data_IF_456025999499
#
_entry.id   IF_456025999499
#
_cell.length_a   1.000
_cell.length_b   1.000
_cell.length_c   1.000
_cell.angle_alpha   90.00
_cell.angle_beta   90.00
_cell.angle_gamma   90.00
#
_symmetry.space_group_name_H-M   'P 1'
#
loop_
_entity.id
_entity.type
_entity.pdbx_description
1 polymer ?
#
# COMPACT_ATOMS: atom_id res chain seq x y z
N UNK A 1 41.26 -12.64 9.76
CA UNK A 1 40.54 -12.84 8.33
C UNK A 1 40.70 -12.10 7.90
N UNK A 2 41.62 -11.88 6.31
CA UNK A 2 41.67 -10.18 5.01
C UNK A 2 40.53 -10.72 5.00
N UNK A 3 39.82 -10.04 4.96
CA UNK A 3 38.28 -9.77 3.85
C UNK A 3 38.93 -9.55 2.52
N UNK A 4 38.44 -10.98 1.86
CA UNK A 4 38.60 -10.69 0.29
C UNK A 4 38.31 -9.62 -0.76
N UNK A 5 38.50 -9.20 -1.76
CA UNK A 5 38.36 -8.36 -2.47
C UNK A 5 37.23 -8.23 -2.99
N UNK A 6 36.27 -9.22 -3.23
CA UNK A 6 35.12 -9.35 -3.50
C UNK A 6 34.17 -9.49 -2.61
N UNK A 7 34.58 -9.25 -1.26
CA UNK A 7 33.41 -8.78 -0.23
C UNK A 7 33.39 -7.38 -0.11
N UNK A 8 34.35 -6.59 -0.44
CA UNK A 8 34.03 -5.13 -0.46
C UNK A 8 33.47 -4.72 -2.01
N UNK A 9 33.05 -5.58 -2.66
CA UNK A 9 32.58 -5.08 -4.10
C UNK A 9 31.21 -4.62 -3.97
N UNK A 10 30.54 -3.88 -4.43
CA UNK A 10 29.34 -3.12 -3.85
C UNK A 10 28.46 -4.07 -4.80
N UNK A 11 27.49 -4.74 -4.39
CA UNK A 11 26.69 -5.65 -5.23
C UNK A 11 25.20 -4.82 -4.98
N UNK A 12 24.26 -4.41 -5.81
CA UNK A 12 22.87 -4.65 -6.19
C UNK A 12 21.95 -5.33 -5.63
N UNK A 13 21.32 -5.84 -4.68
CA UNK A 13 20.10 -6.60 -4.53
C UNK A 13 18.95 -6.40 -4.03
N UNK A 14 18.01 -7.25 -5.34
CA UNK A 14 16.78 -7.12 -5.30
C UNK A 14 16.22 -7.68 -4.38
N UNK A 15 14.90 -7.14 -3.17
CA UNK A 15 14.14 -8.30 -2.61
C UNK A 15 13.12 -7.68 -2.45
N UNK A 16 11.94 -8.19 -1.98
CA UNK A 16 10.31 -7.66 -2.28
C UNK A 16 9.70 -6.56 -2.77
N UNK A 17 10.99 -6.57 -3.96
CA UNK A 17 10.58 -5.62 -5.34
C UNK A 17 10.94 -4.58 -5.63
N UNK A 18 12.24 -4.29 -4.40
CA UNK A 18 12.73 -3.15 -4.38
C UNK A 18 14.13 -3.73 -4.11
N UNK A 19 14.98 -2.34 -4.62
CA UNK A 19 16.25 -2.54 -5.15
C UNK A 19 17.39 -1.75 -3.59
N UNK A 20 18.44 -2.82 -2.95
CA UNK A 20 19.21 -1.84 -2.28
C UNK A 20 21.02 -1.95 -2.56
N UNK A 21 21.81 -1.24 -2.29
CA UNK A 21 22.84 -1.24 -2.87
C UNK A 21 23.77 -0.94 -1.38
N UNK A 22 24.98 -2.10 -1.30
CA UNK A 22 25.60 -2.00 -0.40
C UNK A 22 26.85 -3.15 -0.59
N UNK A 23 27.62 -3.35 -0.15
CA UNK A 23 28.73 -4.53 0.03
C UNK A 23 27.98 -5.68 0.21
N UNK A 24 28.27 -6.71 -0.71
CA UNK A 24 27.83 -8.02 -1.16
C UNK A 24 26.90 -8.71 0.73
N UNK A 25 27.98 -9.19 1.62
CA UNK A 25 27.53 -9.71 3.14
C UNK A 25 26.68 -8.80 3.90
N UNK A 26 26.57 -7.32 3.61
CA UNK A 26 25.90 -6.51 4.42
C UNK A 26 24.57 -6.39 3.74
N UNK A 27 24.69 -6.45 2.72
CA UNK A 27 23.57 -6.55 1.34
C UNK A 27 22.65 -7.64 1.51
N UNK A 28 22.58 -8.88 1.80
CA UNK A 28 22.55 -10.21 2.14
C UNK A 28 22.14 -10.49 3.94
N UNK A 29 23.11 -9.90 4.37
CA UNK A 29 22.43 -9.98 5.90
C UNK A 29 20.95 -8.98 6.10
N UNK A 30 21.53 -7.97 5.48
CA UNK A 30 20.25 -6.71 5.70
C UNK A 30 18.77 -7.18 4.95
N UNK A 31 18.75 -8.11 4.00
CA UNK A 31 17.70 -8.85 3.42
C UNK A 31 17.13 -9.80 4.49
N UNK A 32 18.16 -10.58 4.84
CA UNK A 32 17.73 -11.87 6.00
C UNK A 32 17.48 -11.11 7.12
N UNK A 33 17.71 -10.20 7.56
CA UNK A 33 17.55 -9.30 9.04
C UNK A 33 16.37 -8.95 8.90
N UNK A 34 15.45 -9.09 7.72
CA UNK A 34 13.97 -8.32 7.44
C UNK A 34 13.54 -9.54 6.92
N UNK A 35 13.69 -10.99 6.90
CA UNK A 35 12.70 -11.71 7.11
C UNK A 35 12.88 -12.09 5.20
N UNK A 36 13.07 -11.50 4.42
CA UNK A 36 12.94 -11.60 3.02
C UNK A 36 14.39 -12.50 2.61
N UNK A 37 13.90 -12.74 1.35
CA UNK A 37 14.95 -13.36 0.28
C UNK A 37 15.60 -12.37 -0.56
N UNK A 38 16.67 -12.83 -0.93
CA UNK A 38 17.60 -12.11 -2.42
C UNK A 38 16.43 -13.18 -3.24
N UNK A 39 16.35 -11.69 -3.84
CA UNK A 39 15.34 -12.16 -5.10
C UNK A 39 16.62 -12.42 -6.47
N UNK A 40 17.59 -11.13 -6.21
CA UNK A 40 18.36 -11.18 -7.37
C UNK A 40 19.90 -10.30 -7.10
N UNK A 41 20.42 -10.70 -7.50
CA UNK A 41 21.69 -9.79 -6.96
C UNK A 41 22.89 -9.71 -8.15
N UNK A 42 23.81 -8.23 -8.09
CA UNK A 42 24.32 -8.09 -9.58
C UNK A 42 25.87 -7.29 -8.43
N UNK A 43 26.76 -7.47 -9.37
CA UNK A 43 27.88 -6.78 -8.97
C UNK A 43 28.57 -6.13 -10.32
N UNK A 44 29.82 -5.10 -10.52
CA UNK A 44 30.37 -4.65 -11.30
C UNK A 44 30.72 -5.21 -12.31
N UNK A 45 30.83 -6.60 -12.61
CA UNK A 45 31.74 -7.44 -13.24
C UNK A 45 29.91 -7.63 -14.53
N UNK A 46 28.97 -7.89 -13.74
CA UNK A 46 27.78 -7.64 -14.81
C UNK A 46 27.40 -6.88 -15.15
N UNK A 47 28.28 -5.47 -15.36
CA UNK A 47 27.69 -4.39 -16.18
C UNK A 47 29.24 -4.16 -17.10
N UNK A 48 30.33 -4.49 -17.16
CA UNK A 48 31.39 -4.33 -17.78
C UNK A 48 31.43 -4.98 -19.34
N UNK A 49 30.41 -5.75 -19.62
CA UNK A 49 30.00 -6.01 -21.21
C UNK A 49 29.75 -4.83 -21.97
N UNK A 50 30.34 -4.28 -23.01
CA UNK A 50 30.20 -3.32 -23.77
C UNK A 50 29.44 -3.28 -24.79
N UNK A 51 28.39 -4.46 -24.66
CA UNK A 51 27.55 -4.81 -26.03
C UNK A 51 26.49 -4.74 -25.01
N UNK A 52 26.16 -4.52 -23.89
CA UNK A 52 24.81 -4.70 -23.03
C UNK A 52 24.02 -3.21 -22.28
N UNK A 53 23.13 -3.61 -23.27
CA UNK A 53 21.75 -2.57 -23.11
C UNK A 53 21.05 -3.49 -21.84
N UNK A 54 21.75 -2.89 -21.14
CA UNK A 54 21.07 -3.94 -19.11
C UNK A 54 19.79 -3.45 -19.38
N UNK A 55 18.35 -4.71 -19.13
CA UNK A 55 17.26 -4.15 -18.97
C UNK A 55 17.58 -4.02 -17.40
N UNK A 56 16.64 -2.95 -16.94
CA UNK A 56 16.51 -3.20 -15.29
C UNK A 56 15.60 -4.12 -15.40
N UNK A 57 16.36 -4.83 -14.74
CA UNK A 57 15.37 -6.40 -14.25
C UNK A 57 14.08 -6.50 -13.28
N UNK A 58 14.83 -5.91 -12.56
CA UNK A 58 13.06 -4.94 -12.32
C UNK A 58 11.71 -5.23 -13.14
N UNK A 59 10.63 -5.68 -12.96
CA UNK A 59 9.91 -5.53 -13.81
C UNK A 59 9.26 -4.19 -13.66
N UNK A 60 9.60 -3.79 -15.62
CA UNK A 60 9.83 -2.43 -15.50
C UNK A 60 8.51 -1.61 -15.55
N UNK A 61 7.34 -2.53 -15.02
CA UNK A 61 6.60 -1.30 -14.08
C UNK A 61 6.62 -0.98 -12.89
N UNK A 62 7.75 -1.86 -12.34
CA UNK A 62 7.73 -1.51 -10.99
C UNK A 62 7.64 -0.38 -10.00
N UNK A 63 6.88 -0.05 -9.36
CA UNK A 63 6.25 1.35 -8.53
C UNK A 63 6.06 2.13 -9.43
N UNK A 64 5.79 2.20 -10.87
CA UNK A 64 4.93 3.23 -12.19
C UNK A 64 3.73 3.60 -11.88
N UNK A 65 3.03 2.12 -11.17
CA UNK A 65 1.68 2.69 -10.79
C UNK A 65 1.22 3.52 -9.75
N UNK A 66 1.78 2.54 -8.68
CA UNK A 66 1.58 4.23 -7.45
C UNK A 66 2.47 5.17 -7.37
N UNK A 67 3.50 5.79 -8.75
CA UNK A 67 3.54 6.70 -8.89
C UNK A 67 2.98 7.74 -9.71
N UNK A 68 2.34 7.17 -10.85
CA UNK A 68 1.42 8.07 -11.33
C UNK A 68 -0.35 8.15 -10.28
N UNK A 69 -0.19 7.03 -9.73
CA UNK A 69 -1.88 7.31 -8.74
C UNK A 69 -1.48 8.02 -7.57
N UNK A 70 -0.19 9.04 -7.16
CA UNK A 70 -0.03 9.38 -6.46
C UNK A 70 -0.23 10.73 -6.45
N UNK A 71 0.33 11.18 -7.64
CA UNK A 71 -0.68 12.84 -8.07
C UNK A 71 -1.91 12.36 -8.51
N UNK A 72 -2.40 11.43 -9.38
CA UNK A 72 -3.78 11.42 -9.15
C UNK A 72 -4.49 11.43 -7.86
N UNK A 73 -3.82 10.94 -6.79
CA UNK A 73 -4.41 11.15 -5.59
C UNK A 73 -3.78 12.63 -5.10
N UNK A 74 -3.31 13.55 -5.12
CA UNK A 74 -3.46 14.47 -5.12
C UNK A 74 -4.25 15.46 -5.30
N UNK A 75 -4.17 14.69 -6.49
CA UNK A 75 -5.74 15.80 -7.34
C UNK A 75 -6.86 15.61 -6.87
N UNK A 76 -7.24 14.39 -7.28
CA UNK A 76 -8.47 14.08 -6.07
C UNK A 76 -8.32 14.33 -4.91
N UNK A 77 -7.70 14.37 -3.88
CA UNK A 77 -7.52 15.09 -2.59
C UNK A 77 -8.23 16.32 -2.17
N UNK A 78 -7.49 17.43 -3.50
CA UNK A 78 -7.80 18.56 -3.84
C UNK A 78 -8.91 19.06 -4.32
N UNK A 79 -9.49 17.84 -5.07
CA UNK A 79 -10.99 18.16 -5.56
C UNK A 79 -12.07 17.96 -4.20
N UNK A 80 -11.80 16.82 -4.00
CA UNK A 80 -13.12 16.45 -2.49
C UNK A 80 -12.90 16.49 -1.76
N UNK A 81 -11.60 17.48 -0.50
CA UNK A 81 -11.33 18.27 0.62
C UNK A 81 -12.42 19.10 0.44
N UNK A 82 -12.07 20.41 -0.52
CA UNK A 82 -13.58 21.43 -0.36
C UNK A 82 -14.57 20.88 -0.82
N UNK A 83 -14.94 20.04 -1.17
CA UNK A 83 -16.19 20.33 -1.70
C UNK A 83 -17.03 19.19 -0.33
N UNK A 84 -16.34 18.50 0.30
CA UNK A 84 -16.62 17.79 1.64
C UNK A 84 -16.42 18.84 2.68
N UNK A 85 -15.91 19.84 3.09
CA UNK A 85 -15.24 21.14 3.53
C UNK A 85 -17.10 21.59 3.83
N UNK A 86 -17.10 22.08 2.64
CA UNK A 86 -18.79 22.98 2.19
C UNK A 86 -19.99 22.66 2.71
N UNK A 87 -19.45 20.94 2.72
CA UNK A 87 -21.13 20.17 3.20
C UNK A 87 -20.86 20.37 5.01
N UNK A 88 -19.87 19.99 5.58
CA UNK A 88 -19.79 20.86 6.93
C UNK A 88 -18.43 20.14 7.46
N UNK A 89 -17.67 20.56 8.69
CA UNK A 89 -16.14 20.13 8.74
C UNK A 89 -16.28 19.22 9.04
N UNK A 90 -16.98 18.41 9.36
CA UNK A 90 -17.13 16.72 9.76
C UNK A 90 -16.69 16.10 8.63
N UNK A 91 -17.37 16.22 7.28
CA UNK A 91 -16.97 15.71 5.96
C UNK A 91 -15.51 16.65 5.66
N UNK A 92 -15.41 17.57 5.53
CA UNK A 92 -13.82 18.28 5.56
C UNK A 92 -13.17 17.42 6.46
N UNK A 93 -13.16 16.96 7.48
CA UNK A 93 -12.13 16.51 8.08
C UNK A 93 -11.98 15.26 7.77
N UNK A 94 -13.05 14.25 7.98
CA UNK A 94 -12.81 13.10 6.99
C UNK A 94 -12.50 12.38 5.91
N UNK A 95 -12.82 13.36 4.67
CA UNK A 95 -11.79 13.07 3.77
C UNK A 95 -10.41 13.52 3.62
N UNK A 96 -10.29 14.92 4.40
CA UNK A 96 -8.81 15.13 4.73
C UNK A 96 -8.05 13.87 4.89
N UNK A 97 -8.41 13.01 6.14
CA UNK A 97 -7.81 12.62 6.59
C UNK A 97 -7.79 10.91 5.70
N UNK A 98 -8.84 11.21 4.63
CA UNK A 98 -8.78 9.16 3.62
C UNK A 98 -8.06 10.11 2.76
N UNK A 99 -8.03 11.34 2.44
CA UNK A 99 -6.80 11.54 0.94
C UNK A 99 -5.02 12.08 1.55
N UNK A 100 -5.27 12.38 3.13
CA UNK A 100 -3.96 11.82 3.75
C UNK A 100 -3.41 10.38 3.48
N UNK A 101 -4.36 9.46 3.63
CA UNK A 101 -3.80 7.92 3.65
C UNK A 101 -3.64 7.40 2.35
N UNK A 102 -4.30 7.57 1.46
CA UNK A 102 -4.23 7.32 0.07
C UNK A 102 -2.91 8.13 -0.73
N UNK A 103 -2.53 8.99 -0.16
CA UNK A 103 -1.47 10.10 -1.18
C UNK A 103 -0.26 9.31 -0.21
N UNK A 104 -0.57 8.86 1.12
CA UNK A 104 0.73 8.16 1.52
C UNK A 104 1.16 6.96 1.66
N UNK A 105 -0.12 6.27 1.17
CA UNK A 105 0.31 4.64 0.15
C UNK A 105 0.82 4.36 -0.60
N UNK A 106 0.19 5.86 -1.82
CA UNK A 106 0.95 5.78 -3.14
C UNK A 106 2.09 6.40 -3.08
N UNK A 107 2.56 7.36 -2.13
CA UNK A 107 3.98 8.21 -2.27
C UNK A 107 5.21 7.32 -2.03
N UNK A 108 4.84 6.57 -0.26
CA UNK A 108 5.45 5.93 0.06
C UNK A 108 6.19 4.48 -0.43
N UNK A 109 5.05 3.77 -1.00
CA UNK A 109 5.33 2.48 -2.38
C UNK A 109 5.79 2.75 -3.18
N UNK A 110 5.75 4.49 -4.32
CA UNK A 110 6.58 4.16 -5.01
C UNK A 110 7.12 4.97 -4.72
N UNK A 111 7.67 6.02 -4.00
CA UNK A 111 9.05 5.91 -3.63
C UNK A 111 10.56 4.63 -2.80
N UNK A 112 9.78 3.87 -2.26
CA UNK A 112 10.52 2.68 -2.08
C UNK A 112 10.17 1.36 -3.25
N UNK A 113 9.80 1.35 -3.82
CA UNK A 113 9.61 0.64 -5.42
C UNK A 113 10.70 1.22 -6.51
N UNK A 114 10.39 2.92 -6.59
CA UNK A 114 11.76 3.15 -7.83
C UNK A 114 12.81 3.32 -7.24
N UNK A 115 13.17 3.91 -6.05
CA UNK A 115 14.66 4.33 -5.74
C UNK A 115 15.71 3.13 -5.13
N UNK A 116 16.66 3.52 -5.60
CA UNK A 116 17.59 2.49 -4.60
C UNK A 116 18.48 2.89 -3.46
N UNK A 117 18.60 1.57 -2.26
CA UNK A 117 18.64 2.19 -1.39
C UNK A 117 20.14 1.71 -0.47
N UNK A 118 20.29 2.66 0.60
CA UNK A 118 20.97 1.92 1.68
C UNK A 118 20.51 0.94 1.65
N UNK A 119 21.24 -0.14 2.82
CA UNK A 119 20.85 -1.46 3.75
C UNK A 119 20.16 -0.36 4.78
N UNK A 120 19.98 0.43 5.63
CA UNK A 120 19.18 1.32 6.44
C UNK A 120 18.01 2.03 5.89
N UNK A 121 18.21 2.79 4.36
CA UNK A 121 17.07 3.20 4.20
C UNK A 121 16.25 2.62 3.87
N UNK A 122 16.03 1.39 3.05
CA UNK A 122 15.75 -0.14 2.59
C UNK A 122 14.96 -0.62 3.64
N UNK A 123 15.26 -1.19 4.79
CA UNK A 123 14.81 -1.44 6.03
C UNK A 123 13.54 0.11 6.27
N UNK A 124 13.90 1.04 6.62
CA UNK A 124 13.04 2.06 7.20
C UNK A 124 11.42 1.82 5.95
N UNK A 125 11.75 1.87 4.92
CA UNK A 125 11.20 1.98 3.64
C UNK A 125 10.19 1.03 3.50
N UNK A 126 11.11 -0.07 3.37
CA UNK A 126 9.89 -1.20 3.22
C UNK A 126 9.04 -1.58 4.48
N UNK A 127 9.28 -1.16 5.73
CA UNK A 127 8.45 -1.14 7.06
C UNK A 127 7.08 0.28 7.20
N UNK A 128 7.80 1.09 6.10
CA UNK A 128 6.58 2.16 6.12
C UNK A 128 5.53 2.22 5.13
N UNK A 129 6.34 1.61 4.31
CA UNK A 129 5.39 0.87 2.70
C UNK A 129 4.02 -0.02 3.30
N UNK A 130 4.84 -0.94 3.81
CA UNK A 130 4.20 -2.16 4.60
C UNK A 130 2.73 -1.99 5.72
N UNK A 131 3.29 -0.57 6.14
CA UNK A 131 2.41 0.08 7.25
C UNK A 131 1.47 1.04 7.01
N UNK A 132 2.00 1.57 5.71
CA UNK A 132 1.55 2.76 5.10
C UNK A 132 -0.23 1.41 4.93
N UNK A 133 -0.66 0.14 4.44
CA UNK A 133 -1.64 -0.43 4.13
C UNK A 133 -2.75 -0.45 5.24
N UNK A 134 -2.13 -0.59 6.34
CA UNK A 134 -3.26 -0.60 7.46
C UNK A 134 -3.35 0.89 8.14
N UNK A 135 -2.62 1.92 7.78
CA UNK A 135 -3.32 3.40 7.55
C UNK A 135 -4.51 4.05 6.77
N UNK A 136 -3.86 2.99 5.20
CA UNK A 136 -4.83 3.80 4.62
C UNK A 136 -6.29 2.79 4.50
N UNK A 137 -6.19 1.28 5.05
CA UNK A 137 -7.38 1.14 5.79
C UNK A 137 -8.17 1.66 6.35
N UNK A 138 -7.70 2.42 7.60
CA UNK A 138 -8.48 2.99 8.73
C UNK A 138 -8.64 4.45 8.15
N UNK A 139 -7.62 5.06 7.25
CA UNK A 139 -8.26 6.50 6.56
C UNK A 139 -9.63 6.16 6.00
N UNK A 140 -9.26 4.82 4.88
CA UNK A 140 -10.50 4.48 4.07
C UNK A 140 -11.87 4.50 5.16
N UNK A 141 -11.66 3.90 6.17
CA UNK A 141 -12.98 3.80 6.62
C UNK A 141 -13.45 4.94 7.67
N UNK A 142 -12.58 6.15 7.32
CA UNK A 142 -12.90 6.92 8.14
C UNK A 142 -14.21 8.15 7.95
N UNK A 143 -13.99 8.50 6.34
CA UNK A 143 -15.83 8.86 5.81
C UNK A 143 -16.25 8.30 5.98
N UNK A 144 -16.55 6.48 5.88
CA UNK A 144 -17.97 6.25 5.96
C UNK A 144 -18.68 6.34 7.29
N UNK A 145 -17.23 5.73 8.78
CA UNK A 145 -18.06 5.57 9.72
C UNK A 145 -18.33 6.98 10.09
N UNK A 146 -18.41 7.90 9.60
CA UNK A 146 -18.30 9.68 9.93
C UNK A 146 -19.04 9.74 9.11
N UNK A 147 -19.70 9.61 8.13
CA UNK A 147 -20.57 10.30 7.40
C UNK A 147 -21.83 9.39 7.03
N UNK A 148 -21.81 7.86 6.98
CA UNK A 148 -22.07 6.78 6.05
C UNK A 148 -22.92 5.81 7.41
N UNK A 149 -22.34 5.42 8.37
CA UNK A 149 -22.96 5.17 9.61
C UNK A 149 -23.67 5.91 10.66
N UNK A 150 -24.87 5.31 11.06
CA UNK A 150 -25.34 5.53 12.35
C UNK A 150 -24.05 6.59 13.51
N UNK A 151 -24.57 7.52 14.07
CA UNK A 151 -22.80 8.19 14.70
C UNK A 151 -22.59 7.16 15.97
N UNK A 152 -23.49 6.67 16.78
CA UNK A 152 -22.75 5.40 18.00
C UNK A 152 -22.04 4.58 16.96
N UNK A 153 -22.20 3.95 15.95
CA UNK A 153 -21.42 2.63 15.64
C UNK A 153 -20.61 3.10 14.70
N UNK A 154 -20.89 4.22 14.11
CA UNK A 154 -19.56 4.88 13.60
C UNK A 154 -18.34 4.96 14.23
N UNK A 155 -18.42 6.01 15.70
CA UNK A 155 -17.46 5.50 16.32
C UNK A 155 -16.43 4.27 16.72
N UNK A 156 -17.89 3.48 17.06
CA UNK A 156 -17.10 2.31 17.27
C UNK A 156 -16.13 1.15 16.27
N UNK A 157 -17.04 1.49 15.11
CA UNK A 157 -16.16 1.16 13.66
C UNK A 157 -14.84 2.08 13.66
N UNK A 158 -14.58 3.57 13.47
CA UNK A 158 -13.79 4.02 13.60
C UNK A 158 -12.79 3.74 14.76
N UNK A 159 -12.75 3.36 16.05
CA UNK A 159 -12.46 2.93 17.13
C UNK A 159 -11.82 1.80 17.06
N UNK A 160 -12.41 0.53 16.60
CA UNK A 160 -12.05 -0.34 15.92
C UNK A 160 -10.84 -0.60 14.83
N UNK A 161 -11.28 0.03 13.96
CA UNK A 161 -10.30 0.46 12.54
C UNK A 161 -8.55 1.23 13.00
N UNK A 162 -9.32 1.94 13.35
CA UNK A 162 -7.68 3.14 13.65
C UNK A 162 -6.91 1.83 14.91
N UNK A 163 -7.57 1.47 15.83
CA UNK A 163 -6.71 0.51 17.07
C UNK A 163 -6.12 -0.60 15.91
N UNK A 164 -6.90 -1.58 15.22
CA UNK A 164 -6.32 -2.42 14.13
C UNK A 164 -5.72 -2.02 13.73
N UNK A 165 -5.45 -1.02 13.12
CA UNK A 165 -4.26 -0.10 12.05
C UNK A 165 -2.96 -0.11 13.11
N UNK A 166 -3.30 0.62 14.17
CA UNK A 166 -2.20 0.85 15.14
C UNK A 166 -1.10 -0.31 15.40
N UNK A 167 -2.33 -1.49 15.82
CA UNK A 167 -1.79 -2.56 16.00
C UNK A 167 -0.77 -3.30 14.93
N UNK A 168 -1.48 -2.99 13.96
CA UNK A 168 -0.74 -3.72 12.62
C UNK A 168 0.32 -3.09 12.37
N UNK A 169 0.46 -1.49 12.32
CA UNK A 169 1.56 -0.75 12.41
C UNK A 169 2.81 -1.57 13.31
N UNK A 170 2.44 -1.35 14.48
CA UNK A 170 3.25 -1.73 15.43
C UNK A 170 3.95 -3.22 15.05
N UNK A 171 3.00 -4.30 14.76
CA UNK A 171 3.34 -5.65 14.39
C UNK A 171 4.46 -5.33 13.31
N UNK A 172 4.25 -4.14 12.71
CA UNK A 172 5.45 -4.24 11.22
C UNK A 172 6.82 -3.72 12.23
N UNK A 173 6.16 -2.57 12.97
CA UNK A 173 7.94 -2.00 13.33
C UNK A 173 8.45 -2.78 14.48
N UNK A 174 7.88 -3.71 14.93
CA UNK A 174 8.77 -4.30 16.59
C UNK A 174 8.59 -6.26 15.57
N UNK A 175 8.23 -6.63 14.59
CA UNK A 175 8.35 -8.09 14.33
C UNK A 175 8.74 -7.50 12.79
N UNK A 176 9.80 -7.42 12.26
CA UNK A 176 10.16 -7.29 10.69
C UNK A 176 10.19 -8.49 10.38
N UNK A 177 10.38 -9.44 10.62
CA UNK A 177 10.80 -11.31 9.93
C UNK A 177 9.43 -11.75 10.32
N UNK A 178 8.64 -11.15 10.62
CA UNK A 178 7.06 -11.64 10.23
C UNK A 178 6.62 -12.11 9.14
N UNK A 179 6.50 -13.75 9.20
CA UNK A 179 5.85 -14.17 7.75
C UNK A 179 4.67 -13.37 7.02
N UNK A 180 4.82 -13.23 5.70
CA UNK A 180 3.93 -12.46 5.16
C UNK A 180 2.37 -13.35 5.62
N UNK A 181 2.13 -14.20 5.39
CA UNK A 181 1.26 -14.70 5.57
C UNK A 181 0.14 -14.47 7.16
N UNK A 182 1.11 -14.00 8.19
CA UNK A 182 0.34 -13.14 9.23
C UNK A 182 -0.44 -11.57 8.84
N UNK A 183 1.03 -10.93 7.76
CA UNK A 183 0.42 -9.60 7.73
C UNK A 183 -1.54 -9.43 6.68
N UNK A 184 -1.18 -10.12 5.38
CA UNK A 184 -2.01 -10.56 4.70
C UNK A 184 -3.91 -10.77 5.43
N UNK A 185 -3.95 -11.58 6.11
CA UNK A 185 -4.96 -11.80 6.86
C UNK A 185 -5.21 -10.75 7.67
N UNK A 186 -4.30 -9.86 8.87
CA UNK A 186 -4.78 -9.14 9.64
C UNK A 186 -4.89 -7.78 8.49
N UNK A 187 -4.90 -7.51 7.06
CA UNK A 187 -4.89 -6.38 6.26
C UNK A 187 -6.48 -6.79 6.12
N UNK A 188 -6.14 -8.15 5.19
CA UNK A 188 -8.15 -8.78 4.99
C UNK A 188 -9.30 -8.55 6.24
N UNK A 189 -8.75 -9.13 7.10
CA UNK A 189 -9.47 -8.58 8.42
C UNK A 189 -9.98 -7.74 8.71
N UNK A 190 -9.36 -7.01 8.83
CA UNK A 190 -9.31 -5.09 8.80
C UNK A 190 -10.26 -4.72 7.75
N UNK A 191 -9.73 -4.77 6.79
CA UNK A 191 -10.62 -4.25 5.03
C UNK A 191 -11.98 -4.64 5.16
N UNK A 192 -12.17 -5.74 5.88
CA UNK A 192 -13.62 -6.48 6.34
C UNK A 192 -15.01 -6.30 7.24
N UNK A 193 -14.41 -5.12 8.22
CA UNK A 193 -15.05 -4.72 9.25
C UNK A 193 -16.18 -3.58 8.95
N UNK A 194 -16.27 -3.33 7.30
CA UNK A 194 -17.32 -2.53 7.18
C UNK A 194 -18.90 -3.40 6.53
N UNK A 195 -18.34 -4.85 6.64
CA UNK A 195 -19.32 -5.91 6.38
C UNK A 195 -20.49 -5.58 7.58
N UNK A 196 -19.93 -5.71 8.46
CA UNK A 196 -21.33 -5.10 9.94
C UNK A 196 -21.90 -3.80 9.88
N UNK A 197 -21.56 -3.04 8.86
CA UNK A 197 -22.27 -1.86 8.60
C UNK A 197 -22.79 -1.52 7.35
N UNK A 198 -22.75 -2.41 6.69
CA UNK A 198 -23.16 -2.51 4.87
C UNK A 198 -25.00 -1.80 5.02
N UNK A 199 -25.66 -2.19 5.93
CA UNK A 199 -26.78 -1.84 5.84
C UNK A 199 -26.73 -0.26 6.03
N UNK A 200 -25.96 0.29 6.91
CA UNK A 200 -26.12 1.42 7.00
C UNK A 200 -25.68 2.08 5.44
N UNK A 201 -24.43 1.91 5.59
CA UNK A 201 -24.26 2.58 4.07
C UNK A 201 -25.42 2.70 3.22
N UNK A 202 -26.32 1.25 2.78
CA UNK A 202 -26.79 1.33 1.98
C UNK A 202 -28.41 2.21 1.96
N UNK A 203 -28.37 2.52 3.09
CA UNK A 203 -29.86 3.35 3.80
C UNK A 203 -29.09 5.01 3.33
N UNK A 204 -27.82 5.03 3.79
CA UNK A 204 -27.16 6.56 4.11
C UNK A 204 -26.90 7.07 2.92
N UNK A 205 -25.09 6.06 2.36
CA UNK A 205 -25.09 6.47 1.37
C UNK A 205 -24.79 5.81 -0.03
N UNK A 206 -26.71 5.56 -0.41
CA UNK A 206 -26.96 4.19 -1.15
C UNK A 206 -26.56 2.92 -1.80
N UNK A 207 -26.72 2.35 -2.52
CA UNK A 207 -26.81 1.37 -3.39
C UNK A 207 -25.60 1.64 -4.31
N UNK A 208 -25.20 2.78 -4.85
CA UNK A 208 -23.73 2.68 -5.52
C UNK A 208 -22.85 2.64 -5.17
N UNK A 209 -22.72 3.36 -3.64
CA UNK A 209 -21.98 3.22 -2.64
C UNK A 209 -21.42 1.71 -2.02
N UNK A 210 -22.50 1.09 -1.70
CA UNK A 210 -22.39 -0.19 -1.20
C UNK A 210 -21.96 -0.99 -2.46
N UNK A 211 -22.19 -0.98 -3.80
CA UNK A 211 -21.40 -1.61 -4.39
C UNK A 211 -20.13 -1.29 -4.79
N UNK A 212 -19.42 0.12 -4.71
CA UNK A 212 -18.34 0.10 -5.39
C UNK A 212 -17.54 -0.15 -3.97
N UNK A 213 -17.50 -0.30 -2.88
CA UNK A 213 -17.28 -0.74 -1.72
C UNK A 213 -17.13 -2.23 -1.53
N UNK A 214 -17.99 -2.64 -2.03
CA UNK A 214 -17.98 -4.31 -1.99
C UNK A 214 -17.04 -4.80 -3.36
N UNK A 215 -17.16 -4.07 -4.60
CA UNK A 215 -16.46 -4.17 -5.28
C UNK A 215 -14.96 -3.96 -5.20
N UNK A 216 -14.13 -2.69 -4.46
CA UNK A 216 -13.18 -2.12 -4.28
C UNK A 216 -12.66 -3.26 -2.86
N UNK A 217 -13.67 -3.58 -2.00
CA UNK A 217 -12.89 -4.88 -0.89
C UNK A 217 -12.68 -5.73 -1.70
N UNK A 218 -13.81 -6.41 -2.78
CA UNK A 218 -13.39 -8.02 -3.50
C UNK A 218 -11.99 -7.30 -4.12
N UNK A 219 -11.39 -6.60 -4.61
CA UNK A 219 -10.12 -6.20 -5.72
C UNK A 219 -9.28 -6.16 -4.60
N UNK A 220 -8.82 -5.38 -3.49
CA UNK A 220 -8.53 -5.57 -2.10
C UNK A 220 -7.97 -6.84 -1.95
N UNK A 221 -8.92 -7.36 -1.96
CA UNK A 221 -8.52 -9.06 -1.13
C UNK A 221 -8.37 -10.35 -2.21
N UNK A 222 -8.27 -10.11 -3.98
CA UNK A 222 -7.90 -10.40 -4.80
C UNK A 222 -6.31 -9.54 -5.31
N UNK A 223 -5.84 -8.63 -4.83
CA UNK A 223 -4.69 -8.32 -5.08
C UNK A 223 -3.97 -8.85 -3.85
N UNK A 224 -4.34 -8.75 -2.28
CA UNK A 224 -3.89 -9.64 -1.63
C UNK A 224 -3.36 -10.96 -1.55
N UNK A 225 -4.54 -11.65 -2.12
CA UNK A 225 -4.34 -13.02 -2.17
C UNK A 225 -3.07 -12.97 -3.46
N UNK A 226 -3.01 -12.19 -4.64
CA UNK A 226 -1.96 -12.35 -5.32
C UNK A 226 -0.63 -11.93 -5.12
N UNK A 227 -0.14 -11.42 -4.06
CA UNK A 227 0.62 -11.31 -3.94
C UNK A 227 1.49 -11.80 -2.30
N UNK A 228 0.10 -12.51 -1.72
CA UNK A 228 0.38 -13.08 -0.89
C UNK A 228 0.86 -14.89 -1.23
N UNK A 229 0.23 -14.63 -2.82
CA UNK A 229 0.76 -16.37 -3.87
C UNK A 229 2.08 -15.89 -4.77
N UNK A 230 2.65 -14.82 -5.02
CA UNK A 230 3.30 -14.25 -5.92
C UNK A 230 3.32 -15.02 -7.44
N UNK A 231 2.04 -14.92 -7.43
CA UNK A 231 1.18 -15.64 -8.61
C UNK A 231 0.38 -14.31 -8.74
N UNK A 232 -0.42 -14.14 -10.17
CA UNK A 232 0.25 -14.85 -11.70
C UNK A 232 1.16 -13.50 -12.09
N UNK A 233 2.20 -14.03 -13.14
CA UNK A 233 3.08 -13.28 -13.84
C UNK A 233 2.55 -13.10 -14.80
N UNK A 234 1.97 -12.33 -15.59
CA UNK A 234 1.24 -12.38 -16.47
C UNK A 234 2.05 -11.60 -18.11
N UNK A 235 2.91 -10.94 -17.42
CA UNK A 235 3.86 -10.78 -18.46
C UNK A 235 4.79 -10.64 -17.88
N UNK A 236 6.03 -11.54 -17.83
CA UNK A 236 7.44 -11.66 -17.10
C UNK A 236 8.53 -11.04 -17.70
N UNK A 237 9.15 -9.94 -16.51
CA UNK A 237 10.43 -9.03 -17.06
C UNK A 237 9.41 -7.60 -16.81
N UNK A 238 8.44 -7.77 -16.65
CA UNK A 238 7.20 -6.56 -17.36
C UNK A 238 6.21 -5.83 -16.28
N UNK A 239 5.42 -7.13 -16.22
CA UNK A 239 4.43 -6.77 -15.65
C UNK A 239 4.28 -8.85 -14.65
N UNK A 240 4.64 -8.34 -13.26
CA UNK A 240 4.16 -9.60 -12.10
C UNK A 240 3.30 -9.06 -11.71
N UNK A 241 2.94 -10.17 -10.34
CA UNK A 241 2.24 -10.76 -9.29
C UNK A 241 1.99 -9.10 -8.48
N UNK A 242 3.05 -8.35 -8.22
CA UNK A 242 3.34 -7.36 -7.41
C UNK A 242 2.96 -5.98 -8.55
N UNK A 243 2.83 -5.87 -9.70
CA UNK A 243 1.86 -4.69 -10.51
C UNK A 243 0.76 -5.55 -10.22
N UNK A 244 -0.03 -6.91 -10.57
CA UNK A 244 -1.44 -7.19 -10.90
C UNK A 244 -1.60 -6.57 -9.08
N UNK A 245 -0.84 -6.75 -7.75
CA UNK A 245 -1.36 -6.08 -6.58
C UNK A 245 -1.65 -5.02 -6.30
N UNK A 246 -0.64 -3.79 -6.96
CA UNK A 246 -0.75 -2.20 -7.23
C UNK A 246 -1.76 -2.00 -7.88
N UNK A 247 -2.25 -2.42 -9.39
CA UNK A 247 -3.13 -2.69 -10.07
C UNK A 247 -4.69 -2.56 -9.50
N UNK A 248 -4.68 -3.58 -8.87
CA UNK A 248 -6.08 -3.96 -7.92
C UNK A 248 -6.15 -2.88 -6.94
N UNK A 249 -5.08 -2.40 -6.43
CA UNK A 249 -5.13 -1.45 -5.34
C UNK A 249 -5.81 -0.27 -5.68
N UNK A 250 -5.11 0.29 -6.57
CA UNK A 250 -5.33 1.65 -7.38
C UNK A 250 -6.88 1.70 -7.87
N UNK A 251 -7.20 0.61 -8.88
CA UNK A 251 -8.96 0.08 -9.11
C UNK A 251 -9.59 0.11 -7.94
N UNK A 252 -8.97 -0.46 -6.64
CA UNK A 252 -10.25 -0.31 -5.51
C UNK A 252 -9.91 0.80 -4.81
N UNK A 253 -8.89 1.53 -4.83
CA UNK A 253 -8.94 2.58 -4.18
C UNK A 253 -10.29 3.92 -5.14
N UNK A 254 -9.79 3.79 -6.34
CA UNK A 254 -11.16 4.79 -7.50
C UNK A 254 -12.29 4.09 -7.14
N UNK A 255 -12.73 3.01 -7.11
CA UNK A 255 -13.98 2.56 -6.39
C UNK A 255 -14.46 3.14 -4.97
N UNK A 256 -13.47 3.10 -3.95
CA UNK A 256 -14.10 3.61 -2.65
C UNK A 256 -13.71 5.58 -2.88
N UNK A 257 -13.02 5.87 -3.81
CA UNK A 257 -12.90 7.44 -3.96
C UNK A 257 -14.13 8.19 -3.96
N UNK A 258 -14.97 7.15 -5.04
CA UNK A 258 -16.20 7.67 -5.80
C UNK A 258 -17.29 7.19 -4.61
N UNK A 259 -17.03 6.13 -3.99
CA UNK A 259 -17.73 5.73 -2.83
C UNK A 259 -18.28 6.84 -1.70
N UNK A 260 -16.67 7.29 -1.54
CA UNK A 260 -16.83 8.61 -0.51
C UNK A 260 -17.61 9.52 -0.81
N UNK A 261 -17.74 10.21 -2.29
CA UNK A 261 -18.41 11.29 -3.08
C UNK A 261 -19.61 11.31 -2.64
N UNK A 262 -20.15 10.09 -2.90
CA UNK A 262 -21.51 9.70 -2.20
C UNK A 262 -22.20 9.55 -0.88
N UNK A 263 -21.24 9.03 0.09
CA UNK A 263 -20.97 9.38 1.48
C UNK A 263 -21.02 10.65 1.93
N UNK A 264 -20.28 11.99 0.86
CA UNK A 264 -20.39 13.10 1.53
C UNK A 264 -22.04 13.89 1.01
N UNK A 265 -22.14 13.48 -0.21
CA UNK A 265 -23.36 14.25 -0.71
C UNK A 265 -25.18 13.79 -0.02
N UNK A 266 -24.94 12.04 0.00
CA UNK A 266 -25.96 11.81 0.29
C UNK A 266 -26.75 11.57 2.61
N UNK A 267 -25.57 12.03 2.77
CA UNK A 267 -25.05 12.09 4.34
C UNK A 267 -26.02 13.18 4.73
N UNK A 268 -26.89 12.45 5.96
CA UNK A 268 -27.50 13.42 7.13
C UNK A 268 -26.46 13.88 8.42
N UNK A 269 -25.02 13.56 8.36
CA UNK A 269 -24.48 14.01 9.23
C UNK A 269 -23.51 15.37 9.10
N UNK A 270 -23.27 15.52 7.60
CA UNK A 270 -22.62 17.11 7.24
C UNK A 270 -22.53 18.06 8.37
#
# INVERSE_FOLDING_TARGET
>A
MSVSPHDRETVRVEADGSELEAPAPEAVATVVAEGEQVERAWDASDFADSDWTHPDTRPRARGWIHLFSFFGAIVAGAVLIPLAAVQGARAGWSVSVYSLTICGLFGISALYHRRRWSPRGWKIMKRLDHSMIFLFIAGTYTPFALLAVDQSTGFVVLAAVWAGALAGVTLKMTWPTAPRWVGVPLYIGLGWVAVFVLTDILHIAGVTSMVLLAVGGVLYTLGGIAYGLKKPNPWPGTFGYHEVFHAMTVVAAICHYIAVYFAVFNSPFV
#
